data_IF_564768629577
#
_entry.id   IF_564768629577
#
_cell.length_a   1.000
_cell.length_b   1.000
_cell.length_c   1.000
_cell.angle_alpha   90.00
_cell.angle_beta   90.00
_cell.angle_gamma   90.00
#
_symmetry.space_group_name_H-M   'P 1'
#
loop_
_entity.id
_entity.type
_entity.pdbx_description
1 polymer ?
#
# COMPACT_ATOMS: atom_id res chain seq x y z
N UNK A 1 27.37 -6.40 -10.49
CA UNK A 1 26.12 -7.19 -11.12
C UNK A 1 25.58 -7.71 -9.77
N UNK A 2 26.69 -8.71 -8.91
CA UNK A 2 25.49 -8.83 -7.39
C UNK A 2 25.08 -8.84 -6.50
N UNK A 3 25.20 -7.61 -6.54
CA UNK A 3 24.23 -6.68 -5.55
C UNK A 3 23.25 -5.92 -6.16
N UNK A 4 22.78 -6.38 -7.39
CA UNK A 4 21.20 -6.30 -8.21
C UNK A 4 20.32 -7.01 -7.94
N UNK A 5 20.99 -8.21 -8.33
CA UNK A 5 20.81 -9.56 -7.94
C UNK A 5 19.90 -9.88 -6.16
N UNK A 6 20.83 -9.78 -5.83
CA UNK A 6 20.46 -9.80 -4.46
C UNK A 6 19.19 -8.54 -3.70
N UNK A 7 19.22 -7.13 -4.51
CA UNK A 7 18.24 -6.75 -4.53
C UNK A 7 16.64 -7.31 -4.86
N UNK A 8 17.02 -7.71 -6.04
CA UNK A 8 16.11 -8.54 -6.75
C UNK A 8 15.15 -9.96 -5.67
N UNK A 9 16.40 -10.30 -5.49
CA UNK A 9 15.92 -12.20 -4.92
C UNK A 9 15.11 -11.72 -3.20
N UNK A 10 15.61 -9.98 -3.06
CA UNK A 10 14.52 -9.73 -1.61
C UNK A 10 13.54 -9.29 -2.13
N UNK A 11 13.04 -8.44 -3.28
CA UNK A 11 12.23 -8.07 -3.58
C UNK A 11 11.02 -9.38 -3.80
N UNK A 12 11.68 -10.62 -4.77
CA UNK A 12 11.17 -11.95 -5.13
C UNK A 12 10.35 -12.29 -3.82
N UNK A 13 11.29 -12.18 -2.89
CA UNK A 13 10.91 -13.08 -1.72
C UNK A 13 9.58 -12.41 -0.91
N UNK A 14 10.03 -10.39 -0.55
CA UNK A 14 8.78 -10.07 -0.10
C UNK A 14 7.41 -10.34 -0.92
N UNK A 15 7.93 -10.28 -2.36
CA UNK A 15 6.26 -10.57 -3.52
C UNK A 15 5.28 -11.83 -2.56
N UNK A 16 6.21 -12.90 -2.42
CA UNK A 16 5.64 -13.75 -2.26
C UNK A 16 4.99 -13.91 -0.81
N UNK A 17 5.80 -13.79 0.05
CA UNK A 17 4.64 -13.56 1.70
C UNK A 17 3.95 -12.32 1.79
N UNK A 18 3.66 -11.24 0.94
CA UNK A 18 2.66 -10.57 0.60
C UNK A 18 1.15 -11.56 -0.22
N UNK A 19 1.66 -12.10 -1.42
CA UNK A 19 0.91 -12.79 -1.88
C UNK A 19 0.27 -13.94 -1.13
N UNK A 20 0.96 -14.32 -0.12
CA UNK A 20 0.26 -15.58 0.68
C UNK A 20 -0.51 -15.05 1.67
N UNK A 21 -0.60 -13.71 2.25
CA UNK A 21 -1.52 -12.99 3.23
C UNK A 21 -2.79 -11.94 2.14
N UNK A 22 -2.53 -11.68 1.37
CA UNK A 22 -3.37 -10.82 0.53
C UNK A 22 -3.53 -11.28 -0.57
N UNK A 23 -3.43 -12.35 -1.29
CA UNK A 23 -3.57 -12.74 -2.69
C UNK A 23 -2.80 -12.16 -3.93
N UNK A 24 -3.32 -12.14 -5.16
CA UNK A 24 -3.02 -11.58 -6.58
C UNK A 24 -3.65 -9.77 -6.51
N UNK A 25 -4.22 -9.36 -5.38
CA UNK A 25 -4.94 -8.23 -5.66
C UNK A 25 -3.65 -6.85 -5.00
N UNK A 26 -2.69 -7.21 -4.46
CA UNK A 26 -1.80 -6.28 -4.50
C UNK A 26 -1.29 -5.30 -5.65
N UNK A 27 -1.25 -4.00 -5.59
CA UNK A 27 -0.82 -3.13 -6.41
C UNK A 27 1.07 -3.24 -6.17
N UNK A 28 1.36 -2.99 -7.52
CA UNK A 28 2.98 -3.29 -7.18
C UNK A 28 3.91 -1.90 -6.69
N UNK A 29 3.04 -0.87 -6.45
CA UNK A 29 3.95 0.04 -5.53
C UNK A 29 2.80 0.61 -4.42
N UNK A 30 3.35 1.48 -3.87
CA UNK A 30 3.05 1.63 -2.23
C UNK A 30 2.09 3.12 -2.08
N UNK A 31 1.69 3.16 -1.51
CA UNK A 31 1.36 4.93 -2.34
C UNK A 31 2.17 6.13 -1.94
N UNK A 32 2.94 5.12 -1.04
CA UNK A 32 3.98 6.66 -0.51
C UNK A 32 5.02 7.21 -2.10
N UNK A 33 5.04 5.68 -3.24
CA UNK A 33 6.31 5.38 -3.98
C UNK A 33 5.53 6.22 -5.18
N UNK A 34 4.18 6.22 -5.23
CA UNK A 34 2.63 6.97 -6.46
C UNK A 34 2.85 8.16 -6.16
N UNK A 35 3.86 9.01 -5.23
CA UNK A 35 3.13 10.44 -5.18
C UNK A 35 1.54 11.26 -4.46
N UNK A 36 1.64 12.21 -4.19
CA UNK A 36 0.40 12.64 -3.70
C UNK A 36 -0.96 12.94 -4.71
N UNK A 37 -0.54 12.63 -5.44
CA UNK A 37 -1.46 12.62 -7.02
C UNK A 37 -2.46 11.60 -6.88
N UNK A 38 -2.10 10.23 -6.69
CA UNK A 38 -3.14 9.37 -6.62
C UNK A 38 -3.47 8.67 -4.86
N UNK A 39 -2.63 9.49 -3.83
CA UNK A 39 -3.07 8.72 -2.85
C UNK A 39 -3.71 9.77 -1.59
N UNK A 40 -4.69 10.45 -2.22
CA UNK A 40 -5.66 12.01 -1.16
C UNK A 40 -6.97 11.18 -1.34
N UNK A 41 -6.83 10.18 -1.15
CA UNK A 41 -8.49 9.22 -0.80
C UNK A 41 -8.63 9.81 0.53
N UNK A 42 -9.59 10.38 1.17
CA UNK A 42 -10.30 10.85 1.49
C UNK A 42 -10.23 12.67 2.10
N UNK A 43 -10.81 13.55 1.42
CA UNK A 43 -10.74 14.60 2.36
C UNK A 43 -11.64 14.56 3.34
N UNK A 44 -11.53 15.71 3.88
CA UNK A 44 -12.84 16.58 4.73
C UNK A 44 -13.97 16.43 4.65
N UNK A 45 -15.02 15.84 3.64
CA UNK A 45 -16.04 15.68 3.56
C UNK A 45 -16.11 14.23 3.45
N UNK A 46 -15.27 12.98 3.41
CA UNK A 46 -15.34 11.59 3.93
C UNK A 46 -15.42 11.17 5.26
N UNK A 47 -14.29 12.22 5.77
CA UNK A 47 -13.92 12.32 6.82
C UNK A 47 -15.66 12.50 7.83
N UNK A 48 -15.94 13.55 7.44
CA UNK A 48 -17.52 14.05 8.29
C UNK A 48 -18.69 12.74 8.18
N UNK A 49 -18.32 12.37 6.74
CA UNK A 49 -19.30 11.39 6.20
C UNK A 49 -19.23 9.87 7.18
N UNK A 50 -18.02 9.46 7.69
CA UNK A 50 -17.40 8.50 8.40
C UNK A 50 -17.12 8.72 9.55
N UNK A 51 -17.07 9.83 10.44
CA UNK A 51 -16.61 9.89 11.58
C UNK A 51 -17.67 8.92 12.67
N UNK A 52 -17.07 8.40 13.72
CA UNK A 52 -17.81 7.72 14.64
C UNK A 52 -18.73 8.22 14.88
N UNK A 53 -20.11 8.14 15.74
CA UNK A 53 -21.04 8.54 16.58
C UNK A 53 -20.63 8.91 17.61
N UNK A 54 -20.76 10.61 18.02
CA UNK A 54 -20.44 11.11 19.33
C UNK A 54 -21.68 10.13 20.35
N UNK A 55 -21.16 8.96 21.35
CA UNK A 55 -21.83 8.86 22.29
C UNK A 55 -21.45 10.69 22.94
N UNK A 56 -22.26 10.98 23.47
CA UNK A 56 -22.57 12.00 24.09
C UNK A 56 -23.05 10.82 26.03
#
# INVERSE_FOLDING_TARGET
>A
MAEKAQSDEQRWRRRQRLDAVFGDDLPDTTGDERGDGEGSGRGREWYERNRPPHHG
#
